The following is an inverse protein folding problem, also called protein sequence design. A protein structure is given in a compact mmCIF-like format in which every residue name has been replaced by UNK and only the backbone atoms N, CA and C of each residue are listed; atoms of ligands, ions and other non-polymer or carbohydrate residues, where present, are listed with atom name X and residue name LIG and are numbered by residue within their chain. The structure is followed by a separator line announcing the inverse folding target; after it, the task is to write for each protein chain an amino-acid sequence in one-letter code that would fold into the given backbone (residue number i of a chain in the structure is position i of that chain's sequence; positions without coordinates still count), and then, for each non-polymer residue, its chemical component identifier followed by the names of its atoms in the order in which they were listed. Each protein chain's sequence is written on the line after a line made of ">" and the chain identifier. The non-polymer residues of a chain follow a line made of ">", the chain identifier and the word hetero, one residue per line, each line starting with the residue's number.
data_IF_357921321701
#
_entry.id   IF_357921321701
#
_cell.length_a   1.000
_cell.length_b   1.000
_cell.length_c   1.000
_cell.angle_alpha   90.00
_cell.angle_beta   90.00
_cell.angle_gamma   90.00
#
_symmetry.space_group_name_H-M   'P 1'
#
loop_
_entity.id
_entity.type
_entity.pdbx_description
1 polymer ?
#
# COMPACT_ATOMS: atom_id res chain seq x y z
N UNK A 1 0.74 28.06 63.71
CA UNK A 1 0.66 26.44 62.51
C UNK A 1 1.51 27.45 61.66
N UNK A 2 2.96 26.70 61.62
CA UNK A 2 4.23 27.21 60.54
C UNK A 2 3.60 26.32 59.46
N UNK A 3 4.03 26.20 58.10
CA UNK A 3 3.68 25.28 56.81
C UNK A 3 5.04 24.40 56.89
N UNK A 4 5.39 23.32 56.47
CA UNK A 4 6.92 22.88 56.53
C UNK A 4 6.87 22.67 55.06
N UNK A 5 8.37 23.04 54.88
CA UNK A 5 8.90 23.18 53.13
C UNK A 5 8.69 21.89 52.09
N UNK A 6 8.42 21.51 50.98
CA UNK A 6 8.61 20.52 50.38
C UNK A 6 10.00 19.48 50.14
N UNK A 7 9.58 18.54 50.33
CA UNK A 7 10.97 17.87 49.75
C UNK A 7 11.18 17.62 48.67
N UNK A 8 12.63 18.21 48.11
CA UNK A 8 13.40 17.74 46.93
C UNK A 8 13.19 16.34 46.64
N UNK A 9 12.59 16.56 45.06
CA UNK A 9 12.83 15.02 44.82
C UNK A 9 13.65 15.07 43.21
N UNK A 10 15.17 14.49 43.07
CA UNK A 10 15.85 14.75 42.30
C UNK A 10 15.44 14.28 40.95
N UNK A 11 15.64 14.63 39.87
CA UNK A 11 15.99 14.34 38.22
C UNK A 11 17.20 13.32 37.87
N UNK A 12 16.78 12.15 38.04
CA UNK A 12 17.52 10.83 37.20
C UNK A 12 17.16 11.32 35.82
N UNK A 13 18.61 11.53 35.41
CA UNK A 13 18.73 11.87 33.62
C UNK A 13 19.24 9.94 33.56
N UNK A 14 18.21 9.59 32.86
CA UNK A 14 18.79 8.04 31.73
C UNK A 14 19.32 8.23 30.80
N UNK A 15 20.18 8.68 30.06
CA UNK A 15 21.16 8.72 29.05
C UNK A 15 21.20 7.18 28.74
N UNK A 16 20.71 7.04 27.41
CA UNK A 16 20.72 5.55 26.70
C UNK A 16 21.76 5.84 25.64
N UNK A 17 22.82 5.42 25.26
CA UNK A 17 23.89 5.57 24.45
C UNK A 17 23.65 4.08 23.55
N UNK A 18 23.46 4.84 22.32
CA UNK A 18 23.71 4.59 20.72
C UNK A 18 25.11 3.22 20.59
N UNK A 19 24.75 2.26 20.32
CA UNK A 19 25.79 1.54 19.95
C UNK A 19 25.75 -0.16 19.32
N UNK A 20 25.54 -0.03 18.41
CA UNK A 20 26.23 -0.85 16.83
C UNK A 20 26.26 -2.42 17.20
N UNK A 21 25.29 -3.16 16.43
CA UNK A 21 26.23 -4.52 16.61
C UNK A 21 25.67 -4.89 14.99
N UNK A 22 26.65 -4.79 13.90
CA UNK A 22 26.22 -5.42 12.35
C UNK A 22 27.22 -7.13 13.25
N UNK A 23 26.47 -7.81 12.24
CA UNK A 23 27.11 -9.12 11.82
C UNK A 23 26.00 -10.28 12.38
N UNK A 24 25.58 -10.66 11.61
CA UNK A 24 25.34 -12.42 11.03
C UNK A 24 24.39 -12.43 10.08
N UNK A 25 25.19 -12.64 8.81
CA UNK A 25 24.97 -13.11 7.83
C UNK A 25 24.95 -14.81 7.59
N UNK A 26 23.92 -15.37 7.32
CA UNK A 26 23.84 -16.77 6.49
C UNK A 26 23.55 -17.35 7.88
N UNK A 27 22.44 -18.55 8.29
CA UNK A 27 22.01 -19.97 8.02
C UNK A 27 20.99 -20.30 8.29
N UNK A 28 20.74 -21.22 6.98
CA UNK A 28 19.73 -22.47 7.05
C UNK A 28 18.12 -22.47 7.05
N UNK A 29 17.59 -22.41 6.16
CA UNK A 29 16.38 -22.91 5.95
C UNK A 29 16.38 -24.28 6.23
N UNK A 30 15.29 -25.05 6.46
CA UNK A 30 14.35 -26.31 6.53
C UNK A 30 13.88 -26.42 8.39
N UNK A 31 12.76 -26.31 8.40
CA UNK A 31 11.74 -26.89 9.31
C UNK A 31 10.38 -25.62 9.56
N UNK A 32 9.17 -25.82 9.27
CA UNK A 32 8.29 -27.33 9.63
C UNK A 32 7.15 -26.90 9.02
N UNK A 33 7.00 -27.48 7.74
CA UNK A 33 5.37 -27.79 6.77
C UNK A 33 4.42 -29.15 7.63
N UNK A 34 4.94 -28.97 8.64
CA UNK A 34 4.43 -30.01 9.86
C UNK A 34 3.28 -29.81 10.85
N UNK A 35 3.09 -27.86 10.70
CA UNK A 35 2.00 -27.45 12.11
C UNK A 35 0.86 -27.29 10.91
N UNK A 36 0.91 -27.35 10.48
CA UNK A 36 -0.47 -26.44 8.84
C UNK A 36 -1.33 -27.90 8.20
N UNK A 37 -1.00 -29.06 8.82
CA UNK A 37 -1.70 -30.53 9.19
C UNK A 37 -2.78 -30.90 10.41
N UNK A 38 -3.07 -29.51 11.55
CA UNK A 38 -3.05 -29.49 12.66
C UNK A 38 -4.88 -28.77 12.48
N UNK A 39 -5.14 -27.92 11.64
CA UNK A 39 -6.71 -27.47 12.07
C UNK A 39 -7.02 -27.60 10.80
N UNK A 40 -7.86 -28.67 10.31
CA UNK A 40 -8.72 -29.48 9.55
C UNK A 40 -10.02 -30.31 9.99
N UNK A 41 -10.20 -30.38 11.11
CA UNK A 41 -10.69 -31.84 11.80
C UNK A 41 -12.20 -31.59 12.22
N UNK A 42 -12.26 -30.38 12.19
CA UNK A 42 -13.63 -29.76 12.93
C UNK A 42 -14.73 -28.77 11.70
N UNK A 43 -15.30 -29.61 10.93
CA UNK A 43 -16.33 -29.56 10.04
C UNK A 43 -17.54 -30.63 9.67
N UNK A 44 -18.48 -30.74 10.40
CA UNK A 44 -19.39 -32.02 9.76
C UNK A 44 -20.03 -32.02 8.78
N UNK A 45 -20.18 -33.42 8.14
CA UNK A 45 -20.67 -34.17 7.04
C UNK A 45 -21.74 -34.45 6.97
N UNK A 46 -22.77 -33.41 6.44
CA UNK A 46 -23.97 -33.66 6.12
C UNK A 46 -24.84 -33.04 5.47
N UNK A 47 -24.96 -33.28 3.92
CA UNK A 47 -26.01 -33.30 2.92
C UNK A 47 -25.49 -34.34 1.94
N UNK A 48 -26.21 -35.28 1.99
CA UNK A 48 -26.49 -35.85 1.08
C UNK A 48 -27.51 -35.92 0.28
N UNK A 49 -27.28 -36.71 -1.34
CA UNK A 49 -27.99 -37.28 -2.22
C UNK A 49 -28.46 -36.08 -3.30
N UNK A 50 -27.76 -36.47 -4.59
CA UNK A 50 -27.96 -35.84 -5.75
C UNK A 50 -26.85 -35.92 -6.66
N UNK A 51 -26.96 -37.13 -7.09
CA UNK A 51 -26.13 -37.88 -8.21
C UNK A 51 -26.70 -37.29 -10.11
N UNK A 52 -26.37 -37.94 -10.80
CA UNK A 52 -25.38 -37.30 -11.49
C UNK A 52 -25.39 -36.82 -13.01
N UNK A 53 -24.59 -36.19 -13.57
CA UNK A 53 -24.38 -36.01 -15.61
C UNK A 53 -23.64 -35.11 -15.63
N UNK A 54 -22.37 -34.77 -16.38
CA UNK A 54 -21.89 -34.22 -17.24
C UNK A 54 -20.61 -33.67 -16.11
N UNK A 55 -19.42 -34.49 -15.95
CA UNK A 55 -18.30 -33.85 -16.23
C UNK A 55 -17.32 -35.25 -16.55
N UNK A 56 -16.49 -35.14 -17.72
CA UNK A 56 -16.30 -35.87 -18.31
C UNK A 56 -15.56 -35.03 -20.04
N UNK A 57 -15.14 -33.88 -19.40
CA UNK A 57 -14.27 -32.76 -20.70
C UNK A 57 -13.08 -32.22 -19.55
N UNK A 58 -11.77 -32.07 -20.14
CA UNK A 58 -10.32 -31.71 -19.79
C UNK A 58 -9.74 -32.24 -18.36
N UNK A 59 -8.89 -33.24 -19.32
CA UNK A 59 -7.85 -33.36 -19.14
C UNK A 59 -6.80 -32.25 -19.52
N UNK A 60 -5.84 -31.67 -19.03
CA UNK A 60 -4.91 -30.59 -19.36
C UNK A 60 -4.11 -31.19 -20.21
N UNK A 61 -4.22 -31.34 -21.46
CA UNK A 61 -3.10 -31.96 -22.65
C UNK A 61 -2.45 -30.31 -22.51
N UNK A 62 -0.96 -31.15 -22.03
CA UNK A 62 0.30 -29.62 -21.98
C UNK A 62 0.37 -29.90 -23.83
N UNK A 63 -0.01 -28.80 -24.37
CA UNK A 63 0.31 -28.75 -25.41
C UNK A 63 1.84 -27.72 -25.56
N UNK A 64 3.09 -28.20 -25.64
CA UNK A 64 4.23 -27.38 -25.84
C UNK A 64 4.10 -26.81 -26.83
N UNK A 65 3.94 -25.63 -27.37
CA UNK A 65 4.26 -24.94 -28.52
C UNK A 65 5.55 -24.95 -28.51
N UNK A 66 5.80 -25.65 -29.68
CA UNK A 66 7.50 -25.26 -30.41
C UNK A 66 8.41 -23.44 -29.91
N UNK A 67 9.49 -23.66 -29.87
CA UNK A 67 9.83 -22.33 -30.17
C UNK A 67 9.65 -21.69 -31.31
N UNK A 68 9.29 -20.36 -31.40
CA UNK A 68 9.65 -19.89 -32.54
C UNK A 68 11.38 -19.71 -33.31
N UNK A 69 11.93 -19.95 -34.43
CA UNK A 69 13.53 -20.05 -34.58
C UNK A 69 13.38 -18.34 -35.02
N UNK A 70 14.80 -18.59 -34.12
CA UNK A 70 15.44 -17.18 -34.03
C UNK A 70 16.17 -16.53 -34.83
N UNK A 71 15.97 -15.41 -35.53
CA UNK A 71 16.55 -15.00 -36.81
C UNK A 71 17.91 -14.14 -36.27
N UNK A 72 18.73 -14.42 -35.63
CA UNK A 72 19.61 -14.35 -35.66
C UNK A 72 20.53 -13.65 -37.02
N UNK A 73 20.03 -13.16 -37.89
CA UNK A 73 20.91 -12.09 -38.51
C UNK A 73 21.83 -10.96 -37.92
N UNK A 74 23.09 -11.18 -38.51
CA UNK A 74 24.27 -10.20 -38.28
C UNK A 74 23.93 -8.55 -38.30
N UNK A 75 24.32 -8.20 -37.10
CA UNK A 75 24.93 -6.39 -37.97
C UNK A 75 26.39 -6.02 -36.56
N UNK A 76 27.29 -6.67 -36.72
CA UNK A 76 28.27 -6.46 -36.41
C UNK A 76 29.25 -5.51 -36.88
N UNK A 77 28.92 -5.36 -38.03
CA UNK A 77 29.69 -4.45 -38.53
C UNK A 77 29.42 -2.56 -38.51
N UNK A 78 28.32 -2.30 -38.04
CA UNK A 78 27.66 -1.27 -37.93
C UNK A 78 28.66 -0.59 -36.62
N UNK A 79 28.89 -1.52 -35.76
CA UNK A 79 29.36 -0.79 -34.09
C UNK A 79 30.85 0.19 -34.58
N UNK A 80 31.79 -0.51 -35.19
CA UNK A 80 33.03 -0.13 -35.66
C UNK A 80 33.13 1.57 -35.35
N UNK A 81 32.36 1.81 -36.95
CA UNK A 81 32.08 3.30 -37.66
C UNK A 81 31.52 4.31 -36.01
N UNK A 82 30.67 3.88 -34.99
CA UNK A 82 30.55 5.07 -34.27
C UNK A 82 31.43 4.79 -33.07
N UNK A 83 32.06 4.10 -33.02
CA UNK A 83 33.62 3.67 -32.32
C UNK A 83 34.23 5.37 -32.12
N UNK A 84 34.71 5.41 -33.62
CA UNK A 84 35.69 6.25 -34.13
C UNK A 84 34.84 7.41 -34.09
N UNK A 85 33.86 7.93 -34.28
CA UNK A 85 33.24 9.43 -34.32
C UNK A 85 33.16 9.66 -32.76
N UNK A 86 32.76 8.38 -31.62
CA UNK A 86 32.55 8.76 -30.55
C UNK A 86 34.35 9.34 -29.76
N UNK A 87 34.91 8.78 -30.29
CA UNK A 87 36.52 8.93 -29.65
C UNK A 87 36.69 10.72 -30.46
N UNK A 88 36.74 10.66 -31.65
CA UNK A 88 37.21 11.99 -31.86
C UNK A 88 35.91 13.26 -31.47
N UNK A 89 34.57 13.03 -31.12
CA UNK A 89 33.77 13.91 -30.45
C UNK A 89 34.12 13.92 -29.35
N UNK A 90 35.17 13.13 -28.36
CA UNK A 90 35.77 13.23 -27.58
C UNK A 90 36.61 13.82 -26.60
N UNK A 91 37.67 14.09 -27.77
CA UNK A 91 38.57 14.92 -27.68
C UNK A 91 38.57 16.38 -28.29
N UNK A 92 37.65 15.98 -28.89
CA UNK A 92 37.43 17.90 -29.51
C UNK A 92 36.66 18.40 -28.92
N UNK A 93 35.80 18.44 -28.34
CA UNK A 93 34.42 18.62 -27.66
C UNK A 93 34.10 17.88 -25.87
N UNK A 94 34.84 17.56 -25.26
CA UNK A 94 35.25 16.75 -24.27
C UNK A 94 35.09 17.61 -23.13
N UNK A 95 35.81 19.01 -22.98
CA UNK A 95 35.73 19.72 -21.63
C UNK A 95 34.73 20.73 -21.98
N UNK A 96 33.80 21.10 -22.81
CA UNK A 96 32.35 22.44 -22.85
C UNK A 96 31.88 21.73 -22.71
N UNK A 97 30.98 20.93 -21.34
CA UNK A 97 30.05 20.90 -20.46
C UNK A 97 29.26 19.85 -21.23
N UNK A 98 28.98 18.61 -21.84
CA UNK A 98 28.49 17.47 -21.93
C UNK A 98 26.94 17.76 -21.82
N UNK A 99 25.96 18.65 -20.83
CA UNK A 99 25.10 18.83 -20.43
C UNK A 99 24.21 19.91 -21.29
N UNK A 100 25.10 20.90 -21.87
CA UNK A 100 24.67 22.14 -22.85
C UNK A 100 24.06 21.58 -24.14
N UNK A 101 24.76 20.31 -24.99
CA UNK A 101 24.46 20.07 -25.68
C UNK A 101 22.87 18.91 -25.68
N UNK A 102 23.28 18.08 -24.32
CA UNK A 102 21.81 17.71 -23.65
C UNK A 102 20.99 17.97 -23.98
N UNK A 103 20.71 19.47 -22.96
CA UNK A 103 19.88 20.44 -22.95
C UNK A 103 19.22 20.95 -23.85
N UNK A 104 19.78 21.58 -25.13
CA UNK A 104 19.89 22.00 -26.05
C UNK A 104 18.51 21.12 -27.31
N UNK A 105 19.19 19.62 -26.99
CA UNK A 105 18.58 18.67 -27.72
C UNK A 105 17.05 18.49 -27.33
N UNK A 106 16.97 18.59 -25.78
CA UNK A 106 15.29 18.16 -25.16
C UNK A 106 15.23 19.42 -24.62
N UNK A 107 15.24 20.67 -25.39
CA UNK A 107 15.03 21.94 -24.48
C UNK A 107 13.34 22.02 -24.60
N UNK A 108 12.69 21.47 -25.91
CA UNK A 108 11.44 21.54 -26.59
C UNK A 108 11.03 20.23 -25.54
N UNK A 109 11.41 19.26 -25.09
CA UNK A 109 10.47 18.05 -24.56
C UNK A 109 10.50 18.26 -22.91
N UNK A 110 11.93 19.19 -22.43
CA UNK A 110 11.54 20.20 -21.60
C UNK A 110 10.83 20.81 -20.81
N UNK A 111 10.50 21.77 -21.98
CA UNK A 111 9.33 23.04 -21.67
C UNK A 111 7.86 22.32 -21.50
N UNK A 112 7.22 20.92 -22.21
CA UNK A 112 6.25 20.37 -22.34
C UNK A 112 5.79 20.10 -21.05
N UNK A 113 6.60 19.31 -19.80
CA UNK A 113 5.97 19.26 -18.50
C UNK A 113 7.14 17.72 -17.87
N UNK A 114 6.69 17.63 -16.87
CA UNK A 114 7.46 16.36 -15.57
C UNK A 114 6.96 15.09 -16.30
N UNK A 115 5.60 14.83 -16.72
CA UNK A 115 5.38 13.50 -16.92
C UNK A 115 5.06 13.49 -17.90
N UNK A 116 4.71 14.08 -18.88
CA UNK A 116 3.90 13.73 -20.63
C UNK A 116 2.95 15.59 -20.83
N UNK A 117 2.72 15.59 -21.47
CA UNK A 117 1.41 16.47 -21.88
C UNK A 117 0.24 15.99 -22.34
N UNK A 118 -1.03 16.83 -21.90
CA UNK A 118 -1.98 16.21 -22.93
C UNK A 118 -2.12 17.50 -24.26
N UNK A 119 -2.54 16.05 -25.00
CA UNK A 119 -2.83 16.49 -26.72
C UNK A 119 -3.99 15.59 -27.25
N UNK A 120 -4.75 15.94 -28.00
CA UNK A 120 -5.72 16.10 -28.86
C UNK A 120 -6.74 14.42 -27.79
N UNK A 121 -7.07 15.12 -26.17
CA UNK A 121 -8.13 14.17 -25.67
C UNK A 121 -7.38 12.73 -25.19
N UNK A 122 -5.46 12.44 -25.64
CA UNK A 122 -4.62 11.64 -24.95
C UNK A 122 -3.64 12.05 -23.60
N UNK A 123 -2.82 11.45 -23.04
CA UNK A 123 -2.03 11.81 -22.44
C UNK A 123 -0.42 11.27 -23.10
N UNK A 124 0.35 12.39 -23.70
CA UNK A 124 1.10 11.58 -24.51
C UNK A 124 2.46 11.63 -23.63
N UNK A 125 3.55 10.79 -23.27
CA UNK A 125 4.97 11.05 -22.60
C UNK A 125 5.59 11.34 -23.32
N UNK A 126 7.06 11.86 -22.77
CA UNK A 126 7.84 12.83 -22.96
C UNK A 126 9.01 11.76 -24.10
N UNK A 127 9.28 12.67 -24.86
CA UNK A 127 10.29 11.77 -25.99
C UNK A 127 11.62 11.93 -25.04
N UNK A 128 11.79 11.95 -23.64
CA UNK A 128 12.24 11.75 -22.69
C UNK A 128 12.08 10.86 -21.89
N UNK A 129 12.87 9.78 -21.00
CA UNK A 129 12.77 9.21 -19.90
C UNK A 129 13.02 10.17 -18.57
N UNK A 130 12.15 9.83 -17.49
CA UNK A 130 12.74 10.38 -16.34
C UNK A 130 13.95 10.21 -16.12
N UNK A 131 14.43 9.11 -16.00
CA UNK A 131 15.98 8.68 -15.51
C UNK A 131 16.66 9.53 -16.57
N UNK A 132 16.64 9.57 -17.64
CA UNK A 132 17.54 10.24 -18.67
C UNK A 132 17.45 11.86 -17.94
N UNK A 133 16.49 12.14 -17.70
CA UNK A 133 15.84 13.84 -17.30
C UNK A 133 16.36 14.19 -16.25
N UNK A 134 16.20 12.87 -14.81
CA UNK A 134 17.42 13.12 -13.59
C UNK A 134 18.70 12.81 -14.15
N UNK A 135 19.27 12.63 -14.77
CA UNK A 135 20.78 12.43 -15.09
C UNK A 135 21.10 14.09 -15.92
N UNK A 136 20.45 14.37 -16.52
CA UNK A 136 20.75 15.70 -17.45
C UNK A 136 20.55 16.81 -15.88
N UNK A 137 19.59 16.64 -15.07
CA UNK A 137 19.23 17.81 -14.00
C UNK A 137 20.11 17.51 -12.52
N UNK A 138 21.09 16.76 -12.58
CA UNK A 138 21.96 16.33 -12.04
C UNK A 138 23.33 16.89 -12.67
N UNK A 139 23.61 16.59 -13.83
CA UNK A 139 25.09 17.21 -14.23
C UNK A 139 24.73 19.19 -14.30
N UNK A 140 23.76 19.50 -14.46
CA UNK A 140 23.07 20.95 -14.69
C UNK A 140 23.74 21.53 -13.10
N UNK A 141 23.05 20.83 -12.21
CA UNK A 141 22.79 21.66 -10.83
C UNK A 141 24.34 21.12 -10.15
N UNK A 142 25.28 20.17 -10.74
CA UNK A 142 26.46 19.93 -10.09
C UNK A 142 27.46 20.79 -10.66
N UNK A 143 26.99 21.41 -11.83
CA UNK A 143 27.75 22.43 -12.70
C UNK A 143 27.35 23.89 -11.82
N UNK A 144 26.69 23.83 -11.27
CA UNK A 144 26.28 24.89 -10.14
C UNK A 144 25.30 26.23 -10.70
N UNK A 145 24.23 25.53 -11.70
CA UNK A 145 23.54 26.00 -12.87
C UNK A 145 22.00 26.11 -12.43
N UNK A 146 21.19 26.82 -12.75
CA UNK A 146 19.77 26.48 -12.22
C UNK A 146 19.03 25.41 -12.79
N UNK A 147 17.82 24.84 -12.52
CA UNK A 147 16.82 24.00 -13.16
C UNK A 147 15.63 24.41 -13.50
N UNK A 148 14.87 25.04 -14.23
CA UNK A 148 13.83 26.15 -14.36
C UNK A 148 12.93 25.36 -14.87
N UNK A 149 13.34 24.03 -15.35
CA UNK A 149 12.13 23.10 -15.96
C UNK A 149 10.87 22.12 -15.27
N UNK A 150 11.06 22.03 -13.95
CA UNK A 150 10.46 21.48 -13.23
C UNK A 150 9.63 22.10 -11.96
N UNK A 151 8.65 21.64 -11.70
CA UNK A 151 7.71 22.56 -10.82
C UNK A 151 7.96 22.50 -9.71
N UNK A 152 7.64 23.20 -8.75
CA UNK A 152 7.82 23.31 -7.24
C UNK A 152 7.48 22.30 -6.77
N UNK A 153 8.08 21.61 -5.54
CA UNK A 153 7.07 20.67 -5.06
C UNK A 153 5.99 21.39 -4.04
N UNK A 154 4.76 20.32 -4.63
CA UNK A 154 4.05 20.59 -3.48
C UNK A 154 3.69 20.06 -1.83
N UNK A 155 3.79 21.06 -1.00
CA UNK A 155 3.45 21.06 0.17
C UNK A 155 2.80 19.33 0.32
N UNK A 156 3.51 18.67 1.47
CA UNK A 156 2.81 17.42 1.90
C UNK A 156 1.79 17.47 2.74
N UNK A 157 0.76 16.35 2.36
CA UNK A 157 -0.59 16.43 3.59
C UNK A 157 -0.75 16.14 5.17
N UNK A 158 -0.58 16.31 6.16
CA UNK A 158 -0.39 16.27 7.57
C UNK A 158 -1.64 15.51 8.25
N UNK A 159 -2.51 15.45 7.23
CA UNK A 159 -3.91 14.84 8.10
C UNK A 159 -4.10 13.19 8.54
N UNK A 160 -4.42 13.04 9.86
CA UNK A 160 -4.06 11.99 10.50
C UNK A 160 -5.51 11.09 9.97
N UNK A 161 -6.03 9.79 9.99
CA UNK A 161 -7.56 9.52 9.74
C UNK A 161 -7.90 9.38 10.93
N UNK A 162 -7.03 8.64 12.09
CA UNK A 162 -7.70 8.65 13.60
C UNK A 162 -8.32 6.65 13.09
N UNK A 163 -8.00 5.32 14.28
CA UNK A 163 -9.09 4.36 13.58
C UNK A 163 -10.57 4.46 14.09
N UNK A 164 -10.90 3.78 13.43
CA UNK A 164 -12.53 3.52 13.46
C UNK A 164 -12.95 3.57 14.46
N UNK A 165 -12.36 2.57 15.70
CA UNK A 165 -12.97 1.85 16.72
C UNK A 165 -12.89 3.75 17.79
N UNK A 166 -12.01 4.13 17.73
CA UNK A 166 -12.03 5.15 18.53
C UNK A 166 -12.58 6.41 18.61
N UNK A 167 -12.94 6.91 17.27
CA UNK A 167 -14.41 7.57 16.75
C UNK A 167 -15.32 7.34 17.19
N UNK A 168 -16.03 6.21 17.67
CA UNK A 168 -17.27 5.92 17.46
C UNK A 168 -17.24 5.56 19.25
N UNK A 169 -15.94 5.38 19.64
CA UNK A 169 -16.10 4.91 20.98
C UNK A 169 -17.07 5.72 21.89
N UNK A 170 -16.89 6.85 21.86
CA UNK A 170 -17.49 8.22 22.75
C UNK A 170 -19.37 7.83 22.71
N UNK A 171 -19.27 7.92 21.31
CA UNK A 171 -20.93 7.53 20.59
C UNK A 171 -21.17 6.20 21.53
N UNK A 172 -20.76 5.32 21.48
CA UNK A 172 -21.19 4.38 22.52
C UNK A 172 -21.37 4.05 23.60
N UNK A 173 -20.67 4.81 24.41
CA UNK A 173 -20.25 5.34 25.51
C UNK A 173 -21.41 5.56 26.16
N UNK A 174 -22.15 7.11 25.29
CA UNK A 174 -22.93 7.34 25.57
C UNK A 174 -24.62 6.81 24.79
N UNK A 175 -24.57 6.34 24.09
CA UNK A 175 -25.45 5.10 23.55
C UNK A 175 -25.72 4.00 24.86
N UNK A 176 -24.71 3.90 25.55
CA UNK A 176 -25.01 2.56 26.83
C UNK A 176 -25.91 3.51 27.78
N UNK A 177 -25.25 4.91 28.40
CA UNK A 177 -25.76 5.34 29.22
C UNK A 177 -27.42 5.62 29.49
N UNK A 178 -27.72 6.60 27.91
CA UNK A 178 -29.49 6.69 27.53
C UNK A 178 -29.96 5.51 27.86
N UNK A 179 -29.35 4.03 27.10
CA UNK A 179 -29.91 2.81 26.66
C UNK A 179 -30.08 2.11 28.98
N UNK A 180 -29.31 2.39 29.64
CA UNK A 180 -29.44 2.14 31.19
C UNK A 180 -30.35 2.84 31.58
N UNK A 181 -30.64 4.61 31.51
CA UNK A 181 -31.73 5.27 31.90
C UNK A 181 -33.26 4.47 31.21
N UNK A 182 -32.94 4.43 30.62
CA UNK A 182 -34.86 3.47 29.30
C UNK A 182 -34.61 2.05 29.96
N UNK A 183 -33.86 1.10 31.02
CA UNK A 183 -34.20 0.14 31.18
C UNK A 183 -34.85 -0.35 32.28
N UNK A 184 -35.21 0.68 33.04
CA UNK A 184 -36.59 0.23 33.85
C UNK A 184 -38.17 0.12 33.49
N UNK A 185 -38.04 1.18 32.54
CA UNK A 185 -39.28 1.36 32.18
C UNK A 185 -39.67 0.12 31.19
N UNK A 186 -38.39 -0.28 30.16
CA UNK A 186 -38.33 -1.36 29.45
C UNK A 186 -38.68 -2.41 30.76
N UNK A 187 -38.02 -2.79 31.18
CA UNK A 187 -38.28 -3.94 32.14
C UNK A 187 -39.77 -3.63 32.68
N UNK A 188 -40.62 -2.47 33.08
CA UNK A 188 -41.79 -2.43 33.19
C UNK A 188 -42.92 -3.06 32.09
N UNK A 189 -42.73 -2.38 30.85
CA UNK A 189 -43.29 -2.73 29.53
C UNK A 189 -43.60 -4.36 29.60
N UNK A 190 -42.14 -4.84 29.45
CA UNK A 190 -41.88 -6.30 29.23
C UNK A 190 -42.91 -7.13 30.39
N UNK A 191 -42.97 -6.58 31.71
CA UNK A 191 -43.75 -7.34 32.60
C UNK A 191 -45.01 -7.40 32.31
N UNK A 192 -45.73 -6.23 31.79
CA UNK A 192 -46.91 -5.72 31.57
C UNK A 192 -47.31 -6.65 30.22
N UNK A 193 -46.46 -6.52 29.21
CA UNK A 193 -46.97 -7.68 28.10
C UNK A 193 -46.88 -8.91 28.27
N UNK A 194 -46.60 -9.28 29.50
CA UNK A 194 -46.56 -11.06 29.95
C UNK A 194 -47.32 -10.89 30.43
N UNK A 195 -47.63 -10.40 31.12
CA UNK A 195 -49.17 -10.70 32.21
C UNK A 195 -50.37 -10.53 31.45
N UNK A 196 -50.51 -9.55 30.97
CA UNK A 196 -51.49 -9.22 29.97
C UNK A 196 -51.77 -10.75 28.65
N UNK A 197 -50.15 -11.14 28.41
CA UNK A 197 -50.23 -12.25 27.02
C UNK A 197 -50.99 -13.17 28.08
N UNK A 198 -50.71 -13.49 29.81
CA UNK A 198 -51.48 -14.75 30.55
C UNK A 198 -52.53 -14.52 30.93
N UNK A 199 -53.32 -12.95 31.18
CA UNK A 199 -54.71 -13.13 31.38
C UNK A 199 -55.38 -13.55 29.99
N UNK A 200 -55.35 -13.03 28.79
CA UNK A 200 -55.74 -12.97 27.98
C UNK A 200 -55.89 -14.47 27.46
N UNK A 201 -54.82 -15.56 27.78
CA UNK A 201 -54.82 -17.05 27.61
C UNK A 201 -55.67 -17.90 28.57
N UNK A 202 -55.34 -17.09 29.82
CA UNK A 202 -56.63 -17.64 30.79
C UNK A 202 -58.25 -17.42 30.83
N UNK A 203 -58.16 -16.07 29.81
CA UNK A 203 -59.98 -15.76 29.85
C UNK A 203 -60.32 -16.58 27.97
N UNK A 204 -59.35 -16.56 27.40
CA UNK A 204 -59.67 -17.29 26.19
C UNK A 204 -59.89 -18.69 26.30
N UNK A 205 -59.06 -19.56 27.61
CA UNK A 205 -59.21 -20.94 28.11
C UNK A 205 -61.21 -20.77 28.81
N UNK A 206 -60.71 -20.23 29.68
CA UNK A 206 -61.98 -20.22 30.30
C UNK A 206 -63.52 -19.98 29.18
N UNK A 207 -63.30 -19.02 27.96
CA UNK A 207 -64.54 -19.11 27.26
C UNK A 207 -64.58 -20.56 26.22
N UNK A 208 -63.73 -21.15 26.32
CA UNK A 208 -63.65 -22.66 25.59
C UNK A 208 -64.33 -23.86 26.36
N UNK A 209 -64.51 -23.60 27.75
CA UNK A 209 -65.04 -24.37 28.49
C UNK A 209 -66.54 -24.09 28.73
#
# INVERSE_FOLDING_TARGET
>A
MAPLPPAAVNHHHHQHQDGQCVLHLQYRSRLSRRLFRLISSQFPKNIAAGLPLLLFILLPTRHRRPPAPSSRIQTSAKMAGNSIKSVAKSIGTEFQYPWREKLTKYKDELSKGVWGYWQLGAWKPLGISARRRARLRKEVLLAGQDWPFDPERKEMRTKRKGHKCDRISAEKRANTEELMKKMPQMLADYRKKKWEKKMNEEDAAAKKV
#
